data_IF_092772626700
#
_entry.id   IF_092772626700
#
_cell.length_a   1.000
_cell.length_b   1.000
_cell.length_c   1.000
_cell.angle_alpha   90.00
_cell.angle_beta   90.00
_cell.angle_gamma   90.00
#
_symmetry.space_group_name_H-M   'P 1'
#
loop_
_entity.id
_entity.type
_entity.pdbx_description
1 polymer ?
#
# COMPACT_ATOMS: atom_id res chain seq x y z
N UNK A 1 21.73 -20.11 -18.81
CA UNK A 1 21.55 -19.66 -17.02
C UNK A 1 20.36 -21.06 -16.55
N UNK A 2 20.74 -21.52 -15.78
CA UNK A 2 19.97 -22.24 -14.99
C UNK A 2 18.77 -21.53 -14.16
N UNK A 3 17.21 -22.28 -14.08
CA UNK A 3 16.07 -21.72 -13.17
C UNK A 3 16.97 -20.95 -12.00
N UNK A 4 17.73 -21.96 -11.08
CA UNK A 4 18.23 -21.93 -10.08
C UNK A 4 19.56 -20.26 -9.89
N UNK A 5 19.81 -20.10 -10.92
CA UNK A 5 20.70 -19.19 -10.97
C UNK A 5 20.05 -17.83 -11.32
N UNK A 6 18.52 -17.92 -11.83
CA UNK A 6 17.85 -16.88 -12.37
C UNK A 6 17.48 -16.79 -10.68
N UNK A 7 16.78 -17.16 -10.42
CA UNK A 7 16.37 -16.96 -8.83
C UNK A 7 16.92 -16.59 -7.77
N UNK A 8 18.56 -16.75 -7.42
CA UNK A 8 19.77 -16.25 -6.65
C UNK A 8 19.62 -14.63 -7.37
N UNK A 9 19.89 -14.75 -8.68
CA UNK A 9 20.05 -12.97 -8.74
C UNK A 9 18.86 -12.17 -8.75
N UNK A 10 17.48 -12.21 -8.85
CA UNK A 10 16.17 -11.96 -8.64
C UNK A 10 16.50 -11.57 -7.13
N UNK A 11 16.97 -12.74 -5.93
CA UNK A 11 16.87 -12.76 -4.77
C UNK A 11 18.04 -11.13 -3.98
N UNK A 12 19.14 -11.13 -4.97
CA UNK A 12 20.27 -10.51 -4.72
C UNK A 12 19.51 -9.25 -4.93
N UNK A 13 18.82 -8.89 -6.30
CA UNK A 13 18.24 -7.71 -6.42
C UNK A 13 17.35 -7.31 -5.47
N UNK A 14 16.81 -8.28 -4.77
CA UNK A 14 15.10 -7.74 -4.10
C UNK A 14 15.92 -7.34 -2.78
N UNK A 15 17.21 -8.19 -2.22
CA UNK A 15 17.92 -8.13 -0.86
C UNK A 15 18.50 -6.07 -1.15
N UNK A 16 18.60 -5.98 -2.39
CA UNK A 16 19.39 -4.82 -2.09
C UNK A 16 18.79 -3.54 -2.29
N UNK A 17 17.57 -4.09 -2.81
CA UNK A 17 16.58 -2.98 -2.74
C UNK A 17 16.10 -2.61 -1.51
N UNK A 18 15.90 -3.94 -0.74
CA UNK A 18 15.08 -3.83 0.61
C UNK A 18 15.76 -2.92 1.76
N UNK A 19 17.07 -3.28 1.47
CA UNK A 19 18.13 -2.42 2.46
C UNK A 19 18.42 -0.83 2.03
N UNK A 20 18.13 -0.41 0.45
CA UNK A 20 18.23 0.93 0.05
C UNK A 20 17.15 1.59 0.59
N UNK A 21 16.13 0.72 0.47
CA UNK A 21 14.55 1.63 0.36
C UNK A 21 14.91 2.00 1.90
N UNK A 22 14.84 0.91 3.08
CA UNK A 22 14.72 0.46 4.36
C UNK A 22 15.46 2.21 4.77
N UNK A 23 16.84 2.29 4.27
CA UNK A 23 18.27 3.36 4.50
C UNK A 23 17.15 4.73 4.05
N UNK A 24 16.76 4.39 2.90
CA UNK A 24 16.25 6.13 2.65
C UNK A 24 15.29 6.27 3.51
N UNK A 25 14.23 5.76 3.96
CA UNK A 25 13.25 6.38 4.88
C UNK A 25 14.10 6.70 6.33
N UNK A 26 15.44 5.50 6.78
CA UNK A 26 15.71 5.84 8.15
C UNK A 26 16.34 7.37 8.45
N UNK A 27 16.73 7.60 6.91
CA UNK A 27 18.22 8.99 7.10
C UNK A 27 16.64 10.16 6.98
N UNK A 28 15.90 9.96 5.95
CA UNK A 28 14.71 11.20 5.96
C UNK A 28 13.96 11.34 7.57
N UNK A 29 13.96 10.37 8.75
CA UNK A 29 13.74 10.42 9.35
C UNK A 29 14.07 10.87 10.17
N UNK A 30 15.57 10.77 9.95
CA UNK A 30 16.53 10.56 11.30
C UNK A 30 16.90 12.57 11.11
N UNK A 31 16.70 12.60 9.78
CA UNK A 31 16.54 14.54 9.33
C UNK A 31 15.73 15.71 9.37
N UNK A 32 14.78 15.05 9.84
CA UNK A 32 13.31 15.66 10.08
C UNK A 32 13.46 15.73 11.60
N UNK A 33 13.11 17.21 11.90
CA UNK A 33 13.06 17.74 13.25
C UNK A 33 11.46 17.47 13.72
N UNK A 34 11.76 16.74 14.92
CA UNK A 34 10.58 16.62 15.88
C UNK A 34 10.04 17.65 16.48
N UNK A 35 9.27 18.17 15.94
CA UNK A 35 8.18 19.44 16.64
C UNK A 35 7.23 18.63 17.67
N UNK A 36 7.76 19.29 19.22
CA UNK A 36 6.77 18.22 20.40
C UNK A 36 5.23 18.83 20.47
N UNK A 37 5.50 20.12 19.81
CA UNK A 37 3.98 20.77 20.25
C UNK A 37 3.00 20.07 18.81
N UNK A 38 3.72 19.66 17.99
CA UNK A 38 2.94 19.08 16.87
C UNK A 38 3.14 17.83 16.31
N UNK A 39 3.37 16.71 17.54
CA UNK A 39 4.20 15.52 17.61
C UNK A 39 3.18 14.84 16.71
N UNK A 40 1.63 15.00 16.44
CA UNK A 40 0.96 13.89 15.62
C UNK A 40 1.03 14.28 14.10
N UNK A 41 1.87 15.04 13.90
CA UNK A 41 2.14 15.19 12.21
C UNK A 41 3.23 14.59 11.71
N UNK A 42 4.13 14.74 13.02
CA UNK A 42 5.57 13.84 12.58
C UNK A 42 5.26 12.00 12.89
N UNK A 43 4.10 11.96 13.40
CA UNK A 43 3.75 10.33 14.14
C UNK A 43 3.08 9.95 12.59
N UNK A 44 1.95 10.71 12.39
CA UNK A 44 1.05 10.16 10.91
C UNK A 44 1.56 9.88 9.47
N UNK A 45 2.21 11.36 9.50
CA UNK A 45 3.16 11.63 7.81
C UNK A 45 4.26 10.29 8.38
N UNK A 46 5.15 10.20 9.28
CA UNK A 46 6.10 9.12 9.75
C UNK A 46 5.34 7.63 9.16
N UNK A 47 4.24 7.26 10.00
CA UNK A 47 3.30 5.98 9.74
C UNK A 47 3.15 6.20 8.16
N UNK A 48 2.81 7.03 7.39
CA UNK A 48 2.37 7.04 6.19
C UNK A 48 3.81 6.52 5.34
N UNK A 49 4.80 7.25 5.49
CA UNK A 49 6.12 6.73 4.83
C UNK A 49 6.73 4.97 5.17
N UNK A 50 6.28 5.09 6.57
CA UNK A 50 6.79 3.39 6.84
C UNK A 50 6.04 2.80 6.33
N UNK A 51 4.81 2.41 6.37
CA UNK A 51 3.50 2.01 5.47
C UNK A 51 4.07 1.64 4.29
N UNK A 52 4.19 3.09 3.18
CA UNK A 52 4.88 2.53 1.70
C UNK A 52 5.72 1.73 2.17
N UNK A 53 6.82 1.81 2.99
CA UNK A 53 7.85 0.89 2.35
C UNK A 53 7.27 -0.65 2.67
N UNK A 54 6.72 -0.63 3.81
CA UNK A 54 6.12 -2.41 4.39
C UNK A 54 5.72 -2.57 2.99
N UNK A 55 4.64 -2.01 2.58
CA UNK A 55 4.15 -2.83 1.26
C UNK A 55 4.69 -3.11 0.20
N UNK A 56 6.00 -2.07 -0.35
CA UNK A 56 6.81 -2.59 -1.27
C UNK A 56 7.79 -3.49 -0.78
N UNK A 57 8.02 -3.55 0.21
CA UNK A 57 9.37 -4.71 0.91
C UNK A 57 8.64 -5.63 0.64
N UNK A 58 7.49 -6.25 1.58
CA UNK A 58 6.69 -7.24 1.27
C UNK A 58 6.07 -7.71 -0.05
N UNK A 59 5.70 -6.71 -0.68
CA UNK A 59 5.46 -6.81 -2.32
C UNK A 59 6.87 -7.53 -2.95
N UNK A 60 8.05 -7.19 -2.74
CA UNK A 60 9.25 -7.39 -3.28
C UNK A 60 10.06 -8.77 -2.15
N UNK A 61 9.81 -9.03 -1.35
CA UNK A 61 9.84 -10.41 -0.70
C UNK A 61 9.03 -11.56 -0.83
N UNK A 62 7.85 -10.94 -2.08
CA UNK A 62 6.84 -12.41 -2.48
C UNK A 62 6.89 -12.24 -3.80
N UNK A 63 7.96 -12.96 -4.71
CA UNK A 63 7.94 -12.36 -6.30
C UNK A 63 6.46 -13.50 -6.83
N UNK A 64 6.20 -14.43 -6.27
CA UNK A 64 4.40 -15.00 -6.62
C UNK A 64 3.68 -14.55 -6.27
N UNK A 65 3.42 -13.37 -5.75
CA UNK A 65 2.44 -12.49 -5.99
C UNK A 65 2.39 -11.35 -7.48
N UNK A 66 3.88 -10.93 -8.10
CA UNK A 66 3.90 -10.27 -8.91
C UNK A 66 3.20 -10.41 -10.28
N UNK A 67 1.70 -10.36 -9.50
CA UNK A 67 0.73 -11.04 -10.42
C UNK A 67 -0.01 -10.12 -10.70
N UNK A 68 -1.34 -10.01 -11.55
CA UNK A 68 -2.71 -9.53 -12.04
C UNK A 68 -3.06 -9.37 -10.77
N UNK A 69 -3.30 -10.61 -10.18
CA UNK A 69 -4.69 -10.78 -9.54
C UNK A 69 -4.15 -9.72 -7.77
N UNK A 70 -3.03 -10.13 -7.23
CA UNK A 70 -2.56 -10.01 -6.36
C UNK A 70 -1.67 -8.05 -5.77
N UNK A 71 -0.54 -8.72 -7.11
CA UNK A 71 0.12 -7.22 -6.60
C UNK A 71 -1.33 -5.89 -7.12
N UNK A 72 -2.01 -6.00 -8.05
CA UNK A 72 -2.64 -4.49 -7.71
C UNK A 72 -3.26 -4.44 -6.50
N UNK A 73 -3.64 -5.07 -5.75
CA UNK A 73 -4.18 -4.82 -4.41
C UNK A 73 -3.40 -4.03 -3.27
N UNK A 74 -2.36 -4.43 -3.42
CA UNK A 74 -0.94 -3.85 -2.99
C UNK A 74 -0.84 -2.26 -3.14
N UNK A 75 -0.45 -2.74 -4.74
CA UNK A 75 -0.46 -0.98 -5.13
C UNK A 75 -1.11 -0.08 -5.58
N UNK A 76 -2.75 -0.69 -5.34
CA UNK A 76 -4.04 0.09 -4.42
C UNK A 76 -3.89 0.74 -3.60
N UNK A 77 -3.72 -0.09 -2.21
CA UNK A 77 -3.15 0.34 -1.27
C UNK A 77 -1.75 1.48 -1.12
N UNK A 78 -1.03 1.38 -1.73
CA UNK A 78 -0.03 2.22 -2.15
C UNK A 78 -0.18 3.73 -2.53
N UNK A 79 -1.50 3.81 -3.70
CA UNK A 79 -1.90 4.83 -4.41
C UNK A 79 -2.99 6.16 -3.66
N UNK A 80 -3.49 4.82 -2.47
CA UNK A 80 -4.09 5.38 -1.59
C UNK A 80 -3.09 6.44 -0.43
N UNK A 81 -2.33 5.81 0.13
CA UNK A 81 -1.20 6.45 1.22
C UNK A 81 -0.73 7.42 0.28
N UNK A 82 0.00 7.35 -0.44
CA UNK A 82 0.19 8.56 -1.35
C UNK A 82 -1.18 9.45 -1.27
N UNK A 83 -2.18 9.51 -1.58
CA UNK A 83 -3.32 10.41 -2.44
C UNK A 83 -3.82 10.99 -0.52
N UNK A 84 -3.45 10.13 0.16
CA UNK A 84 -3.86 10.96 1.94
C UNK A 84 -2.59 11.42 2.23
N UNK A 85 -1.58 11.48 1.92
CA UNK A 85 0.05 11.62 2.30
C UNK A 85 -0.35 13.22 1.71
N UNK A 86 -0.26 13.14 0.36
CA UNK A 86 -0.43 14.09 -0.25
C UNK A 86 -1.32 15.79 -0.36
N UNK A 87 -2.74 14.65 0.31
CA UNK A 87 -3.63 15.81 0.81
C UNK A 87 -3.59 16.27 2.23
N UNK A 88 -3.13 15.38 2.95
CA UNK A 88 -2.66 16.11 4.33
C UNK A 88 -1.65 16.94 4.40
N UNK A 89 -0.46 17.10 3.39
CA UNK A 89 0.54 17.75 3.77
C UNK A 89 -0.28 19.48 3.30
N UNK A 90 -1.34 19.63 2.60
CA UNK A 90 -2.31 20.50 2.39
C UNK A 90 -2.61 21.96 3.29
N UNK A 91 -3.31 20.69 4.38
CA UNK A 91 -3.16 21.54 5.89
C UNK A 91 -2.35 20.71 6.55
N UNK A 92 -1.71 20.25 7.00
CA UNK A 92 -1.45 18.99 7.90
C UNK A 92 -1.68 18.97 9.59
N UNK A 93 -1.63 20.06 10.24
CA UNK A 93 -2.32 20.38 11.20
C UNK A 93 -3.87 19.84 11.68
N UNK A 94 -4.67 20.10 10.89
CA UNK A 94 -6.29 19.78 10.74
C UNK A 94 -6.23 18.70 10.25
N UNK A 95 -5.96 18.60 9.19
CA UNK A 95 -6.33 16.69 8.30
C UNK A 95 -5.97 15.67 9.25
N UNK A 96 -4.05 15.97 10.27
CA UNK A 96 -4.28 15.00 10.51
C UNK A 96 -4.59 15.11 11.96
N UNK A 97 -5.50 15.54 12.61
CA UNK A 97 -6.04 15.09 13.28
C UNK A 97 -8.23 14.37 13.00
N UNK A 98 -7.91 15.17 11.83
CA UNK A 98 -8.75 14.44 11.10
C UNK A 98 -8.90 13.17 11.07
N UNK A 99 -7.74 12.69 10.25
CA UNK A 99 -6.88 11.20 10.48
C UNK A 99 -7.16 10.24 11.10
N UNK A 100 -6.06 11.03 12.51
CA UNK A 100 -6.33 10.08 13.84
C UNK A 100 -7.89 9.81 14.38
N UNK A 101 -8.72 11.05 14.62
CA UNK A 101 -9.72 10.81 15.26
C UNK A 101 -10.69 9.45 14.28
N UNK A 102 -10.59 9.50 13.13
CA UNK A 102 -11.84 8.49 12.07
C UNK A 102 -11.07 7.57 12.68
N UNK A 103 -9.62 7.04 12.91
CA UNK A 103 -9.05 5.88 12.71
C UNK A 103 -9.16 5.05 14.27
N UNK A 104 -9.73 6.35 15.53
CA UNK A 104 -9.91 5.48 16.65
C UNK A 104 -11.39 5.58 16.84
N UNK A 105 -12.27 6.37 15.65
CA UNK A 105 -13.34 6.49 16.03
C UNK A 105 -13.91 4.63 15.50
N UNK A 106 -13.23 4.35 14.24
CA UNK A 106 -13.83 2.82 13.56
C UNK A 106 -13.13 2.12 14.75
N UNK A 107 -12.26 2.27 15.52
CA UNK A 107 -11.57 0.75 16.22
C UNK A 107 -12.76 0.71 17.14
N UNK A 108 -13.33 2.00 18.10
CA UNK A 108 -14.26 2.41 18.96
C UNK A 108 -15.73 1.75 18.00
N UNK A 109 -15.81 2.19 17.71
CA UNK A 109 -17.17 1.04 16.27
C UNK A 109 -16.91 -0.52 16.47
N UNK A 110 -16.48 -0.78 16.08
CA UNK A 110 -15.46 -2.20 16.21
C UNK A 110 -15.53 -2.75 17.25
N UNK A 111 -14.89 -2.33 18.52
CA UNK A 111 -14.92 -2.62 19.93
C UNK A 111 -16.92 -2.76 19.85
N UNK A 112 -17.36 -1.92 19.89
CA UNK A 112 -19.16 -1.65 20.22
C UNK A 112 -20.03 -2.96 19.31
N UNK A 113 -19.00 -3.19 18.34
CA UNK A 113 -19.76 -4.49 17.19
C UNK A 113 -19.77 -5.57 18.28
N UNK A 114 -18.51 -5.89 18.27
CA UNK A 114 -17.78 -6.77 19.10
C UNK A 114 -18.52 -7.18 20.10
N UNK A 115 -19.11 -6.63 21.05
CA UNK A 115 -19.60 -6.60 22.30
C UNK A 115 -20.90 -7.00 22.04
N UNK A 116 -21.81 -5.90 21.44
CA UNK A 116 -23.12 -6.60 21.17
C UNK A 116 -22.94 -7.60 20.53
N UNK A 117 -22.21 -8.17 19.60
CA UNK A 117 -22.06 -9.72 18.63
C UNK A 117 -22.59 -10.70 20.22
N UNK A 118 -20.98 -10.43 21.36
CA UNK A 118 -21.18 -11.19 22.66
C UNK A 118 -22.43 -11.64 23.57
N UNK A 119 -23.09 -10.47 23.65
CA UNK A 119 -24.01 -10.18 24.17
C UNK A 119 -25.56 -11.08 23.96
N UNK A 120 -25.34 -10.48 22.36
CA UNK A 120 -26.42 -11.79 21.21
C UNK A 120 -26.26 -13.08 21.44
N UNK A 121 -24.88 -13.82 22.08
CA UNK A 121 -24.74 -14.96 21.76
C UNK A 121 -24.58 -15.46 23.49
N UNK A 122 -25.37 -14.35 24.58
CA UNK A 122 -24.62 -14.93 25.70
C UNK A 122 -23.68 -15.22 26.20
N UNK A 123 -22.59 -14.21 25.84
CA UNK A 123 -21.03 -14.56 26.01
C UNK A 123 -21.02 -13.44 26.80
N UNK A 124 -19.50 -13.89 27.80
CA UNK A 124 -19.08 -12.44 28.81
C UNK A 124 -18.07 -11.70 27.96
N UNK A 125 -18.76 -10.24 27.81
CA UNK A 125 -18.21 -9.76 27.32
C UNK A 125 -17.45 -8.61 28.00
N UNK A 126 -16.44 -9.18 29.35
CA UNK A 126 -15.51 -8.62 29.85
C UNK A 126 -14.35 -9.66 30.16
N UNK A 127 -14.51 -10.65 29.76
CA UNK A 127 -13.46 -11.91 29.38
C UNK A 127 -13.39 -12.02 28.23
N UNK A 128 -13.62 -11.05 27.13
CA UNK A 128 -12.83 -11.35 25.92
C UNK A 128 -11.60 -10.93 25.92
N UNK A 129 -10.47 -11.29 25.55
CA UNK A 129 -8.95 -10.80 25.38
C UNK A 129 -8.93 -9.87 24.32
N UNK A 130 -10.20 -9.36 22.78
CA UNK A 130 -9.91 -8.97 21.84
C UNK A 130 -10.15 -7.12 22.09
N UNK A 131 -11.12 -8.02 22.84
CA UNK A 131 -12.14 -6.46 23.35
C UNK A 131 -11.07 -5.51 24.07
N UNK A 132 -10.43 -6.56 25.58
CA UNK A 132 -9.40 -6.01 26.27
C UNK A 132 -8.51 -5.43 25.68
N UNK A 133 -7.86 -6.11 24.72
CA UNK A 133 -6.37 -5.96 23.88
C UNK A 133 -6.79 -3.97 22.99
N UNK A 134 -7.88 -4.08 22.25
CA UNK A 134 -8.49 -2.89 21.51
C UNK A 134 -8.67 -1.90 22.59
N UNK A 135 -9.14 -2.35 23.79
CA UNK A 135 -9.32 -1.25 24.57
C UNK A 135 -8.40 -0.50 25.41
N UNK A 136 -7.25 -1.33 25.71
CA UNK A 136 -5.89 -0.76 26.43
C UNK A 136 -5.40 0.02 25.08
N UNK A 137 -5.82 -0.73 23.77
CA UNK A 137 -4.86 0.33 22.71
C UNK A 137 -5.44 1.77 22.66
N UNK A 138 -6.43 1.51 23.03
CA UNK A 138 -7.46 3.02 22.39
C UNK A 138 -7.07 3.89 23.39
N UNK A 139 -7.24 3.70 24.86
CA UNK A 139 -6.71 3.97 26.12
C UNK A 139 -5.32 4.70 26.08
N UNK A 140 -4.83 3.95 25.79
CA UNK A 140 -3.18 4.30 25.52
C UNK A 140 -3.07 5.39 24.59
N UNK A 141 -3.85 6.39 23.68
CA UNK A 141 -4.01 6.95 22.55
C UNK A 141 -4.09 8.54 23.51
N UNK A 142 -3.43 9.47 22.94
CA UNK A 142 -2.99 10.94 23.68
C UNK A 142 -4.72 12.00 23.45
N UNK A 143 -5.67 11.18 22.50
CA UNK A 143 -6.62 12.27 21.64
C UNK A 143 -7.99 11.13 22.77
N UNK A 144 -8.77 12.50 22.89
CA UNK A 144 -10.39 12.41 23.77
C UNK A 144 -10.76 12.50 22.55
N UNK A 145 -11.86 11.02 23.04
CA UNK A 145 -12.85 10.98 21.89
C UNK A 145 -14.08 11.80 21.83
N UNK A 146 -14.43 12.28 20.97
CA UNK A 146 -15.23 12.64 20.47
C UNK A 146 -17.07 11.74 20.49
N UNK A 147 -17.87 12.02 21.05
CA UNK A 147 -18.66 10.73 21.18
C UNK A 147 -19.48 10.37 19.62
N UNK A 148 -19.10 11.09 18.21
CA UNK A 148 -19.83 10.83 17.62
C UNK A 148 -18.96 10.45 16.37
N UNK A 149 -18.85 9.25 16.08
CA UNK A 149 -18.35 8.26 14.91
C UNK A 149 -18.99 8.99 13.86
N UNK A 150 -17.57 9.64 12.87
CA UNK A 150 -18.46 9.61 11.37
C UNK A 150 -17.88 8.52 10.45
N UNK A 151 -18.95 7.36 10.46
CA UNK A 151 -19.04 6.09 9.89
C UNK A 151 -18.59 6.75 7.99
N UNK A 152 -18.33 7.58 7.66
CA UNK A 152 -18.01 8.11 6.43
C UNK A 152 -16.85 8.11 6.11
N UNK A 153 -15.98 9.06 5.36
CA UNK A 153 -14.76 9.29 4.97
C UNK A 153 -13.96 10.20 5.87
N UNK A 154 -13.08 9.59 6.10
CA UNK A 154 -12.06 10.22 7.39
C UNK A 154 -12.06 11.76 6.88
N UNK A 155 -12.22 12.34 5.49
CA UNK A 155 -11.49 13.48 5.00
C UNK A 155 -12.85 14.16 4.94
N UNK A 156 -14.27 13.61 4.89
CA UNK A 156 -14.90 14.17 4.17
C UNK A 156 -15.76 14.12 2.74
N UNK A 157 -14.80 14.10 2.35
CA UNK A 157 -14.93 14.27 0.91
C UNK A 157 -14.17 12.59 0.43
N UNK A 158 -14.66 12.00 -0.73
CA UNK A 158 -14.13 11.08 -1.57
C UNK A 158 -12.73 10.93 -1.99
N UNK A 159 -11.75 10.06 -2.28
CA UNK A 159 -10.41 9.91 -2.77
C UNK A 159 -10.18 10.82 -4.48
N UNK A 160 -11.09 10.64 -4.59
CA UNK A 160 -11.36 11.67 -6.00
C UNK A 160 -10.98 13.02 -5.79
N UNK A 161 -11.61 13.56 -5.18
CA UNK A 161 -11.73 14.69 -4.95
C UNK A 161 -10.88 14.94 -3.82
N UNK A 162 -10.04 14.86 -2.87
CA UNK A 162 -8.47 14.48 -2.25
C UNK A 162 -7.66 14.64 -3.32
N UNK A 163 -7.45 13.79 -4.48
CA UNK A 163 -6.57 13.57 -5.53
C UNK A 163 -6.59 15.24 -6.15
N UNK A 164 -7.74 15.41 -6.51
CA UNK A 164 -7.93 16.96 -7.25
C UNK A 164 -7.22 17.89 -6.71
N UNK A 165 -7.47 18.08 -5.28
CA UNK A 165 -7.35 18.97 -4.12
C UNK A 165 -5.42 19.42 -4.39
N UNK A 166 -5.18 17.92 -3.86
CA UNK A 166 -3.58 17.69 -3.98
C UNK A 166 -2.54 17.93 -5.18
N UNK A 167 -3.76 17.94 -6.19
CA UNK A 167 -2.88 17.85 -7.65
C UNK A 167 -2.56 16.80 -7.76
N UNK A 168 -2.86 15.44 -7.64
CA UNK A 168 -2.15 14.35 -8.13
C UNK A 168 -3.51 13.29 -8.55
N UNK A 169 -4.09 14.16 -9.55
CA UNK A 169 -5.23 13.41 -10.07
C UNK A 169 -4.98 12.69 -11.38
N UNK A 170 -3.68 12.33 -11.75
CA UNK A 170 -3.69 11.39 -12.72
C UNK A 170 -3.05 10.50 -12.45
N UNK A 171 -2.82 10.41 -10.60
CA UNK A 171 -2.24 9.21 -9.76
C UNK A 171 -3.48 8.38 -9.66
N UNK A 172 -4.52 9.26 -9.60
CA UNK A 172 -6.18 8.53 -9.34
C UNK A 172 -6.95 7.89 -10.73
N UNK A 173 -6.33 8.85 -11.83
CA UNK A 173 -7.27 8.39 -13.05
C UNK A 173 -6.55 7.08 -13.37
N UNK A 174 -5.10 6.93 -13.75
CA UNK A 174 -4.32 5.89 -14.29
C UNK A 174 -3.34 4.99 -13.68
N UNK A 175 -3.43 5.43 -12.39
CA UNK A 175 -3.03 4.02 -11.09
C UNK A 175 -4.10 3.34 -10.40
N UNK A 176 -5.21 4.46 -9.29
CA UNK A 176 -5.91 3.97 -8.59
C UNK A 176 -6.96 3.25 -9.09
N UNK A 177 -7.73 4.20 -10.01
CA UNK A 177 -9.09 3.38 -11.01
C UNK A 177 -8.94 2.24 -11.53
N UNK A 178 -7.94 1.96 -12.28
CA UNK A 178 -7.42 0.73 -12.84
C UNK A 178 -6.80 -0.61 -11.54
N UNK A 179 -6.33 -0.50 -11.00
CA UNK A 179 -6.27 -0.90 -10.00
C UNK A 179 -7.14 -1.10 -8.64
N UNK A 180 -8.38 -0.86 -8.50
CA UNK A 180 -9.83 -0.72 -8.11
C UNK A 180 -10.34 -1.82 -8.73
N UNK A 181 -10.27 -2.22 -9.45
CA UNK A 181 -10.48 -2.91 -10.68
C UNK A 181 -10.82 -4.52 -10.10
N UNK A 182 -9.83 -4.89 -9.79
CA UNK A 182 -8.94 -6.16 -9.03
C UNK A 182 -9.50 -6.12 -7.62
N UNK A 183 -9.73 -5.15 -6.71
CA UNK A 183 -9.85 -4.59 -5.52
C UNK A 183 -11.17 -5.01 -5.20
N UNK A 184 -12.36 -4.71 -6.55
CA UNK A 184 -13.84 -5.02 -6.11
C UNK A 184 -14.36 -5.88 -7.31
N UNK A 185 -13.25 -6.86 -7.61
CA UNK A 185 -13.81 -7.63 -8.38
C UNK A 185 -14.78 -7.64 -9.71
N UNK A 186 -14.53 -6.49 -10.63
CA UNK A 186 -15.02 -5.90 -11.62
C UNK A 186 -14.63 -6.57 -12.91
N UNK A 187 -16.27 -6.51 -13.15
CA UNK A 187 -16.11 -7.91 -14.10
C UNK A 187 -15.02 -7.80 -15.21
N UNK A 188 -14.63 -6.60 -15.92
CA UNK A 188 -13.32 -6.56 -16.68
C UNK A 188 -12.30 -7.01 -16.39
N UNK A 189 -11.98 -7.24 -14.69
CA UNK A 189 -10.80 -8.04 -13.87
C UNK A 189 -11.63 -9.37 -14.38
N UNK A 190 -12.74 -9.62 -13.39
CA UNK A 190 -12.72 -11.13 -13.53
C UNK A 190 -12.92 -12.35 -14.73
N UNK A 191 -13.52 -11.71 -15.57
CA UNK A 191 -13.60 -12.40 -17.10
C UNK A 191 -12.63 -11.96 -17.50
N UNK A 192 -11.07 -11.52 -17.42
CA UNK A 192 -10.08 -11.77 -18.16
C UNK A 192 -9.03 -12.49 -17.31
N UNK A 193 -9.30 -13.11 -16.03
CA UNK A 193 -8.19 -14.15 -15.15
C UNK A 193 -8.92 -14.88 -15.20
N UNK A 194 -10.12 -15.29 -14.65
CA UNK A 194 -11.06 -16.47 -14.28
C UNK A 194 -11.66 -16.85 -15.29
N UNK A 195 -11.81 -16.53 -16.90
CA UNK A 195 -12.99 -17.47 -17.37
C UNK A 195 -12.33 -17.60 -18.58
N UNK A 196 -11.84 -18.64 -19.17
CA UNK A 196 -11.35 -19.22 -20.56
C UNK A 196 -12.71 -19.87 -21.50
N UNK A 197 -12.08 -20.37 -22.28
CA UNK A 197 -13.20 -20.42 -23.61
C UNK A 197 -13.36 -21.81 -23.40
N UNK A 198 -15.04 -22.19 -23.55
CA UNK A 198 -15.85 -23.40 -23.39
C UNK A 198 -15.27 -24.02 -24.67
N UNK A 199 -14.56 -25.32 -23.95
CA UNK A 199 -13.95 -26.62 -25.20
C UNK A 199 -14.63 -27.03 -26.15
N UNK A 200 -16.40 -27.48 -25.89
CA UNK A 200 -17.37 -27.45 -26.85
C UNK A 200 -17.37 -26.30 -27.80
N UNK A 201 -17.37 -26.90 -29.24
CA UNK A 201 -17.06 -25.96 -29.85
C UNK A 201 -18.56 -25.42 -30.84
N UNK A 202 -19.62 -25.96 -30.04
CA UNK A 202 -21.19 -25.49 -30.57
C UNK A 202 -21.74 -24.31 -29.65
N UNK A 203 -20.85 -24.02 -28.76
CA UNK A 203 -21.29 -22.95 -27.55
C UNK A 203 -20.54 -21.73 -27.73
N UNK A 204 -20.22 -21.19 -28.91
CA UNK A 204 -19.70 -19.90 -29.71
C UNK A 204 -20.26 -18.92 -27.90
N UNK A 205 -18.96 -18.02 -27.97
CA UNK A 205 -18.83 -16.72 -26.81
C UNK A 205 -19.27 -17.50 -25.81
N UNK A 206 -19.64 -18.93 -25.36
CA UNK A 206 -19.50 -19.80 -23.88
C UNK A 206 -17.90 -19.42 -23.38
N UNK A 207 -17.82 -18.93 -22.13
CA UNK A 207 -16.62 -19.10 -21.01
C UNK A 207 -17.03 -19.67 -19.83
N UNK A 208 -15.94 -20.59 -19.54
CA UNK A 208 -16.12 -21.20 -18.26
C UNK A 208 -15.29 -20.87 -16.63
N UNK A 209 -15.36 -20.95 -16.20
CA UNK A 209 -14.43 -20.29 -14.79
C UNK A 209 -12.87 -21.08 -15.42
N UNK A 210 -12.14 -20.81 -14.90
CA UNK A 210 -10.59 -21.19 -14.95
C UNK A 210 -9.85 -20.69 -13.43
N UNK A 211 -9.28 -21.40 -13.11
CA UNK A 211 -8.14 -20.82 -12.30
C UNK A 211 -6.33 -21.25 -13.19
N UNK A 212 -6.13 -19.73 -13.35
CA UNK A 212 -4.98 -19.63 -14.32
C UNK A 212 -4.21 -20.27 -13.73
N UNK A 213 -2.87 -20.35 -13.86
CA UNK A 213 -1.65 -20.34 -14.14
C UNK A 213 -1.51 -19.09 -14.48
N UNK A 214 -0.40 -18.22 -13.35
CA UNK A 214 -0.34 -16.58 -13.56
C UNK A 214 1.07 -16.77 -13.50
N UNK A 215 1.48 -15.77 -14.99
CA UNK A 215 3.35 -15.84 -14.96
C UNK A 215 3.65 -14.66 -14.25
N UNK A 216 5.09 -14.70 -13.50
CA UNK A 216 5.24 -13.22 -12.79
C UNK A 216 5.77 -12.52 -13.57
N UNK A 217 5.07 -11.28 -13.10
CA UNK A 217 5.93 -9.88 -13.73
C UNK A 217 6.78 -8.95 -13.07
N UNK A 218 7.92 -8.60 -13.23
CA UNK A 218 8.58 -7.61 -12.28
C UNK A 218 8.19 -6.33 -12.70
N UNK A 219 7.21 -5.83 -13.01
CA UNK A 219 6.85 -4.74 -13.52
C UNK A 219 6.20 -4.06 -12.15
N UNK A 220 5.33 -4.93 -11.52
CA UNK A 220 4.60 -4.85 -10.27
C UNK A 220 5.59 -4.82 -9.51
N UNK A 221 6.96 -4.94 -9.01
CA UNK A 221 7.87 -4.61 -8.25
C UNK A 221 8.44 -3.34 -8.76
N UNK A 222 8.52 -2.90 -9.97
CA UNK A 222 9.21 -1.51 -10.28
C UNK A 222 8.23 -0.78 -10.04
N UNK A 223 6.92 -0.72 -10.27
CA UNK A 223 5.72 0.07 -9.63
C UNK A 223 5.65 0.40 -8.50
N UNK A 224 5.81 -0.44 -7.65
CA UNK A 224 5.84 -0.01 -5.96
C UNK A 224 6.79 0.41 -5.66
N UNK A 225 8.23 0.41 -6.12
CA UNK A 225 9.50 0.79 -6.28
C UNK A 225 9.55 2.36 -6.45
N UNK A 226 8.64 2.69 -7.40
CA UNK A 226 8.63 3.76 -8.10
C UNK A 226 7.33 4.80 -7.42
N UNK A 227 6.41 4.42 -6.74
CA UNK A 227 5.50 4.92 -5.70
C UNK A 227 6.52 5.02 -4.33
N UNK A 228 7.02 4.37 -4.02
CA UNK A 228 8.19 4.54 -2.34
C UNK A 228 8.25 6.13 -3.00
N UNK A 229 9.51 6.01 -4.15
CA UNK A 229 10.47 7.15 -4.61
C UNK A 229 9.53 8.30 -4.62
N UNK A 230 8.48 8.30 -5.45
CA UNK A 230 7.71 9.49 -5.29
C UNK A 230 7.23 10.04 -4.36
N UNK A 231 6.80 9.04 -3.30
CA UNK A 231 6.30 8.87 -1.81
C UNK A 231 7.15 9.85 -0.89
N UNK A 232 8.77 9.37 -0.96
CA UNK A 232 9.86 10.22 -0.59
C UNK A 232 9.75 11.41 -1.19
N UNK A 233 9.67 11.48 -2.60
CA UNK A 233 9.87 13.08 -3.19
C UNK A 233 8.98 14.03 -2.85
N UNK A 234 7.81 13.58 -2.92
CA UNK A 234 6.44 14.67 -2.24
C UNK A 234 7.03 15.25 -0.56
N UNK A 235 7.64 13.80 0.32
CA UNK A 235 8.07 14.17 1.98
C UNK A 235 9.45 15.03 1.40
N UNK A 236 10.52 15.26 0.39
CA UNK A 236 11.24 15.81 0.33
C UNK A 236 11.04 17.41 0.26
N UNK A 237 9.95 17.45 -0.96
CA UNK A 237 9.09 18.85 -1.23
C UNK A 237 8.92 19.73 0.36
N UNK A 238 7.51 19.05 0.39
CA UNK A 238 7.08 19.77 1.84
C UNK A 238 7.70 19.47 2.89
N UNK A 239 8.77 18.95 3.15
CA UNK A 239 9.35 19.40 4.42
C UNK A 239 10.84 20.01 4.25
N UNK A 240 11.51 20.01 3.36
CA UNK A 240 12.71 20.63 3.04
C UNK A 240 13.46 19.88 3.49
N UNK A 241 13.41 18.21 3.31
CA UNK A 241 14.47 17.57 3.37
C UNK A 241 15.20 17.02 2.08
N UNK A 242 16.26 17.47 2.28
CA UNK A 242 17.33 16.99 1.26
C UNK A 242 17.83 15.48 1.79
N UNK A 243 17.78 14.66 0.94
CA UNK A 243 18.18 12.99 0.71
C UNK A 243 19.49 13.19 -0.44
N UNK A 244 20.99 12.51 -0.09
CA UNK A 244 22.12 12.66 -1.13
C UNK A 244 22.22 11.31 -1.15
N UNK A 245 21.81 10.12 -0.62
CA UNK A 245 21.94 9.00 -1.14
C UNK A 245 21.62 8.53 -2.34
N UNK A 246 21.98 7.25 -2.81
CA UNK A 246 21.54 6.35 -4.34
C UNK A 246 20.34 6.19 -3.74
N UNK A 247 19.23 6.34 -4.54
CA UNK A 247 17.19 6.13 -4.94
C UNK A 247 17.57 4.78 -4.79
N UNK A 248 16.83 4.32 -3.99
CA UNK A 248 16.53 2.50 -4.20
C UNK A 248 16.02 2.31 -5.60
N UNK A 249 14.77 3.13 -5.65
CA UNK A 249 14.44 2.81 -6.98
C UNK A 249 15.57 2.69 -8.13
N UNK A 250 16.24 3.86 -8.58
CA UNK A 250 17.43 3.92 -9.55
C UNK A 250 18.12 2.69 -9.42
N UNK A 251 18.75 1.97 -8.05
CA UNK A 251 19.73 1.16 -8.07
C UNK A 251 18.77 -0.16 -8.32
N UNK A 252 17.79 -0.19 -8.32
CA UNK A 252 16.42 -1.33 -8.63
C UNK A 252 16.64 -1.47 -10.14
N UNK A 253 16.23 -0.39 -10.84
CA UNK A 253 16.13 0.02 -12.13
C UNK A 253 17.75 -0.62 -12.63
N UNK A 254 19.07 -0.22 -12.53
CA UNK A 254 19.89 -0.57 -13.13
C UNK A 254 19.95 -1.97 -12.36
N UNK A 255 19.88 -2.72 -11.51
CA UNK A 255 19.96 -4.08 -11.14
C UNK A 255 19.47 -4.82 -12.55
N UNK A 256 17.94 -4.60 -12.48
CA UNK A 256 17.29 -5.31 -13.56
C UNK A 256 17.37 -4.77 -14.59
N UNK A 257 18.06 -3.78 -15.25
CA UNK A 257 18.68 -3.33 -16.55
C UNK A 257 20.28 -4.93 -16.52
N UNK A 258 20.66 -4.26 -15.82
CA UNK A 258 22.04 -5.61 -15.76
C UNK A 258 21.92 -6.70 -15.80
N UNK A 259 20.52 -7.38 -14.99
CA UNK A 259 19.82 -9.15 -15.07
C UNK A 259 19.71 -9.41 -16.48
N UNK A 260 18.61 -8.22 -16.85
CA UNK A 260 18.19 -8.44 -18.31
C UNK A 260 19.05 -8.49 -19.58
N UNK A 261 20.42 -7.84 -19.53
CA UNK A 261 21.31 -8.48 -20.55
C UNK A 261 21.84 -9.41 -20.40
N UNK A 262 22.43 -9.64 -19.53
CA UNK A 262 22.90 -11.20 -18.88
C UNK A 262 22.20 -12.14 -19.76
N UNK A 263 20.87 -12.48 -19.32
CA UNK A 263 19.89 -13.22 -19.74
C UNK A 263 20.11 -13.18 -21.63
N UNK A 264 19.73 -11.79 -22.11
CA UNK A 264 19.96 -11.70 -23.27
C UNK A 264 21.38 -12.33 -24.15
N UNK A 265 22.48 -12.01 -23.73
CA UNK A 265 23.68 -12.15 -23.99
C UNK A 265 24.33 -14.08 -23.86
N UNK A 266 23.43 -14.69 -22.86
CA UNK A 266 23.59 -16.14 -22.86
C UNK A 266 22.30 -16.48 -24.08
N UNK A 267 21.13 -16.33 -24.38
CA UNK A 267 20.61 -17.16 -25.06
C UNK A 267 20.63 -16.57 -26.32
N UNK A 268 21.61 -15.82 -26.88
CA UNK A 268 22.66 -15.30 -27.79
C UNK A 268 23.69 -16.15 -28.28
N UNK A 269 24.49 -16.73 -27.52
CA UNK A 269 25.55 -17.10 -27.38
C UNK A 269 24.99 -19.33 -27.38
#
# INVERSE_FOLDING_TARGET
MNNQDIWKDIEEIVSTYIKAVRNELYERWKKWPLDLSHHEMHEVIGALLARQVTLATQLAQAPSIWNGHIAPLILRTMTDAYINLAWIFIEPLDRVRKFILHGLGQEKLEIEHRKAQLEANGKDVKSDPLIKFKEDWLNSQRFEFLTEVNIGSWSGIDTRKMAEEAGCIDLYRYTYTPFSTATHNMWHHVSRYNLGICPNPLHRFHKIPIDPSVDIDPDYLYRAAKYVAKTFHLFDEKTGIEYSGPSAFELLVEAFEKFSESINKEANS
#
